data_IF_875768745332
#
_entry.id   IF_875768745332
#
_cell.length_a   1.000
_cell.length_b   1.000
_cell.length_c   1.000
_cell.angle_alpha   90.00
_cell.angle_beta   90.00
_cell.angle_gamma   90.00
#
_symmetry.space_group_name_H-M   'P 1'
#
loop_
_entity.id
_entity.type
_entity.pdbx_description
1 polymer ?
#
# COMPACT_ATOMS: atom_id res chain seq x y z
N UNK A 1 22.65 30.15 -12.16
CA UNK A 1 21.11 29.69 -12.43
C UNK A 1 21.17 28.39 -11.73
N UNK A 2 20.35 28.64 -10.72
CA UNK A 2 20.48 27.37 -9.72
C UNK A 2 19.20 25.85 -10.84
N UNK A 3 20.23 24.76 -10.47
CA UNK A 3 19.24 23.55 -11.40
C UNK A 3 17.77 23.47 -10.37
N UNK A 4 17.37 23.13 -10.81
CA UNK A 4 15.84 22.92 -10.58
C UNK A 4 15.91 21.24 -10.56
N UNK A 5 16.46 20.54 -9.68
CA UNK A 5 16.24 18.85 -9.24
C UNK A 5 14.77 18.78 -9.27
N UNK A 6 13.65 18.16 -10.12
CA UNK A 6 12.78 17.54 -9.96
C UNK A 6 12.55 16.28 -9.13
N UNK A 7 12.57 16.78 -7.52
CA UNK A 7 12.92 15.08 -6.92
C UNK A 7 11.15 14.98 -6.90
N UNK A 8 11.01 13.85 -8.16
CA UNK A 8 10.48 13.19 -8.14
C UNK A 8 10.65 11.17 -7.62
N UNK A 9 10.78 11.32 -6.27
CA UNK A 9 10.53 10.36 -5.80
C UNK A 9 9.90 10.30 -4.30
N UNK A 10 8.42 9.98 -4.80
CA UNK A 10 7.48 9.17 -3.62
C UNK A 10 8.19 8.08 -3.06
N UNK A 11 9.06 8.10 -2.26
CA UNK A 11 8.88 6.49 -1.36
C UNK A 11 7.97 6.18 -1.03
N UNK A 12 7.15 4.97 -1.90
CA UNK A 12 6.65 3.68 -1.71
C UNK A 12 6.95 3.44 -0.37
N UNK A 13 6.38 4.43 0.65
CA UNK A 13 6.93 3.59 2.30
C UNK A 13 6.30 2.59 2.23
N UNK A 14 6.49 1.07 2.18
CA UNK A 14 6.71 -0.22 2.26
C UNK A 14 5.95 -0.51 4.12
N UNK A 15 4.63 -0.27 4.04
CA UNK A 15 4.15 -0.83 5.20
C UNK A 15 4.54 -2.31 5.69
N UNK A 16 5.27 -2.70 6.72
CA UNK A 16 5.42 -3.91 7.26
C UNK A 16 4.11 -4.21 7.40
N UNK A 17 3.02 -5.22 7.37
CA UNK A 17 1.98 -5.44 7.22
C UNK A 17 1.82 -6.76 7.62
N UNK A 18 2.75 -7.89 8.00
CA UNK A 18 3.45 -8.82 8.45
C UNK A 18 3.83 -9.84 8.17
N UNK A 19 3.93 -11.30 8.41
CA UNK A 19 4.45 -12.46 7.93
C UNK A 19 3.89 -13.22 7.15
N UNK A 20 5.18 -13.72 6.09
CA UNK A 20 4.31 -14.20 4.96
C UNK A 20 5.13 -15.74 4.85
N UNK A 21 4.47 -17.18 4.66
CA UNK A 21 5.54 -18.24 4.62
C UNK A 21 6.06 -18.14 3.04
N UNK A 22 6.93 -18.16 2.88
CA UNK A 22 7.57 -18.04 1.12
C UNK A 22 7.11 -18.96 0.42
N UNK A 23 7.26 -20.40 0.57
CA UNK A 23 6.75 -21.42 0.38
C UNK A 23 5.26 -21.35 0.10
N UNK A 24 4.35 -21.21 0.53
CA UNK A 24 2.69 -21.35 0.37
C UNK A 24 2.29 -20.04 -0.05
N UNK A 25 3.46 -18.93 0.25
CA UNK A 25 2.20 -17.47 0.01
C UNK A 25 0.78 -17.48 1.66
N UNK A 26 0.80 -18.54 2.06
CA UNK A 26 0.00 -18.12 3.43
C UNK A 26 0.83 -16.93 4.49
N UNK A 27 -0.40 -16.23 5.08
CA UNK A 27 0.05 -15.25 6.47
C UNK A 27 0.32 -16.59 7.61
N UNK A 28 1.28 -15.66 8.50
CA UNK A 28 1.48 -16.06 9.38
C UNK A 28 1.87 -15.43 11.06
N UNK A 29 1.89 -16.21 11.93
CA UNK A 29 1.69 -14.74 12.77
C UNK A 29 3.49 -14.55 13.24
N UNK A 30 4.22 -15.14 12.54
CA UNK A 30 5.93 -14.43 12.95
C UNK A 30 6.75 -15.22 12.22
N UNK A 31 7.83 -15.09 12.45
CA UNK A 31 9.35 -15.62 12.17
C UNK A 31 9.20 -17.08 12.59
N UNK A 32 9.14 -17.66 13.89
CA UNK A 32 8.91 -18.42 14.49
C UNK A 32 8.07 -19.72 13.68
N UNK A 33 6.57 -19.41 13.25
CA UNK A 33 5.65 -20.05 12.57
C UNK A 33 6.58 -21.00 11.45
N UNK A 34 7.71 -20.65 10.59
CA UNK A 34 7.54 -21.37 9.70
C UNK A 34 9.42 -20.54 9.25
N UNK A 35 10.36 -22.36 9.00
CA UNK A 35 11.94 -21.18 8.41
C UNK A 35 11.83 -20.92 7.46
N UNK A 36 10.61 -20.49 6.71
CA UNK A 36 10.38 -19.27 5.28
C UNK A 36 9.50 -18.70 5.89
N UNK A 37 9.47 -17.99 6.83
CA UNK A 37 8.97 -17.08 7.43
C UNK A 37 9.67 -15.59 6.73
N UNK A 38 9.07 -14.59 5.69
CA UNK A 38 9.74 -13.56 5.85
C UNK A 38 8.62 -12.87 6.16
N UNK A 39 9.12 -11.18 6.45
CA UNK A 39 8.32 -9.79 6.48
C UNK A 39 7.96 -9.30 5.53
N UNK A 40 6.41 -9.32 5.15
CA UNK A 40 5.72 -8.94 3.98
C UNK A 40 5.59 -7.50 3.62
N UNK A 41 5.88 -6.52 3.17
CA UNK A 41 5.28 -5.45 3.05
C UNK A 41 3.53 -5.21 2.34
N UNK A 42 2.88 -4.63 2.84
CA UNK A 42 1.87 -4.08 1.94
C UNK A 42 2.30 -3.01 1.33
N UNK A 43 1.63 -2.80 0.17
CA UNK A 43 1.65 -1.35 -0.10
C UNK A 43 0.57 -0.12 0.17
N UNK A 44 1.73 1.13 0.66
CA UNK A 44 0.30 2.24 1.80
C UNK A 44 -0.89 2.33 0.84
N UNK A 45 -1.56 2.04 1.86
CA UNK A 45 -3.10 2.03 1.32
C UNK A 45 -3.46 3.57 0.90
N UNK A 46 -3.13 3.83 -0.39
CA UNK A 46 -3.18 5.39 -0.92
C UNK A 46 -4.39 6.33 -0.53
N UNK A 47 -5.36 5.36 -0.74
CA UNK A 47 -6.72 5.67 -0.06
C UNK A 47 -6.80 6.27 2.02
N UNK A 48 -5.83 5.75 2.13
CA UNK A 48 -5.68 6.76 3.53
C UNK A 48 -4.84 7.98 3.47
N UNK A 49 -3.97 8.31 2.39
CA UNK A 49 -3.17 9.16 2.69
C UNK A 49 -3.12 10.48 1.62
N UNK A 50 -3.84 9.89 1.02
CA UNK A 50 -4.25 10.67 -0.46
C UNK A 50 -5.64 10.89 -0.80
N UNK A 51 -6.16 11.57 -1.50
CA UNK A 51 -7.45 11.70 -2.46
C UNK A 51 -7.29 10.96 -3.00
N UNK A 52 -8.24 10.09 -3.63
CA UNK A 52 -8.18 8.95 -4.60
C UNK A 52 -9.89 8.66 -5.58
N UNK A 53 -9.27 8.58 -6.65
CA UNK A 53 -9.94 8.58 -7.98
C UNK A 53 -10.77 6.75 -8.08
N UNK A 54 -12.11 7.00 -7.89
CA UNK A 54 -12.79 5.50 -8.04
C UNK A 54 -13.45 5.75 -9.17
N UNK A 55 -13.72 4.88 -10.05
CA UNK A 55 -14.97 4.30 -11.30
C UNK A 55 -16.13 3.71 -10.20
N UNK A 56 -16.91 4.70 -9.56
CA UNK A 56 -18.12 4.20 -9.34
C UNK A 56 -19.10 3.72 -10.15
N UNK A 57 -19.73 2.76 -9.95
CA UNK A 57 -21.04 2.46 -11.24
C UNK A 57 -22.05 3.16 -10.07
N UNK A 58 -22.29 3.17 -9.10
CA UNK A 58 -23.68 3.94 -8.40
C UNK A 58 -23.66 5.25 -8.49
N UNK A 59 -22.54 6.03 -8.99
CA UNK A 59 -22.76 7.51 -9.40
C UNK A 59 -22.32 8.03 -10.24
N UNK A 60 -22.67 7.04 -11.46
CA UNK A 60 -22.05 7.38 -13.43
C UNK A 60 -21.09 7.95 -13.64
N UNK A 61 -19.73 7.34 -12.90
CA UNK A 61 -18.54 7.77 -13.39
C UNK A 61 -17.57 7.67 -12.44
N UNK A 62 -16.64 8.62 -12.11
CA UNK A 62 -15.35 8.46 -11.46
C UNK A 62 -15.58 9.72 -10.15
N UNK A 63 -15.35 9.03 -9.29
CA UNK A 63 -16.01 9.93 -7.94
C UNK A 63 -14.81 10.13 -7.03
N UNK A 64 -14.53 11.44 -6.63
CA UNK A 64 -13.06 11.42 -6.13
C UNK A 64 -13.55 11.51 -4.26
N UNK A 65 -12.97 10.55 -3.96
CA UNK A 65 -12.77 10.84 -2.16
C UNK A 65 -11.60 10.85 -1.65
N UNK A 66 -11.49 12.20 -0.21
CA UNK A 66 -11.00 12.26 0.29
C UNK A 66 -10.21 10.89 1.50
N UNK A 67 -8.76 11.31 1.88
CA UNK A 67 -8.13 10.00 2.61
C UNK A 67 -9.36 9.58 3.46
N UNK A 68 -8.94 7.95 3.71
CA UNK A 68 -9.81 7.60 5.04
C UNK A 68 -10.89 7.22 4.44
N UNK A 69 -11.84 7.42 3.40
CA UNK A 69 -13.38 7.50 3.70
C UNK A 69 -14.04 5.94 3.10
N UNK A 70 -12.86 5.38 2.29
CA UNK A 70 -13.17 3.98 1.66
C UNK A 70 -12.66 3.10 2.73
N UNK A 71 -13.34 2.54 3.61
CA UNK A 71 -12.43 1.06 4.76
C UNK A 71 -12.09 -0.48 4.29
#
# INVERSE_FOLDING_TARGET
MAARQLQTEGERQHVEAGWVDRITGEPVTGEEASPYAEPFHDLPRLWRESRIWVCDPQHDGVAKYPPGMLR
#
